data_IF_160455229024
#
_entry.id   IF_160455229024
#
_cell.length_a   1.000
_cell.length_b   1.000
_cell.length_c   1.000
_cell.angle_alpha   90.00
_cell.angle_beta   90.00
_cell.angle_gamma   90.00
#
_symmetry.space_group_name_H-M   'P 1'
#
loop_
_entity.id
_entity.type
_entity.pdbx_description
1 polymer ?
#
# COMPACT_ATOMS: atom_id res chain seq x y z
N UNK A 1 -17.31 13.26 43.17
CA UNK A 1 -16.91 12.64 42.16
C UNK A 1 -17.03 14.06 41.15
N UNK A 2 -16.03 14.27 40.00
CA UNK A 2 -15.56 15.16 38.75
C UNK A 2 -14.79 14.56 37.66
N UNK A 3 -15.91 14.20 36.87
CA UNK A 3 -15.36 13.40 35.62
C UNK A 3 -14.29 14.37 35.16
N UNK A 4 -12.82 13.63 34.82
CA UNK A 4 -11.66 14.80 33.97
C UNK A 4 -12.56 14.03 32.64
N UNK A 5 -12.63 15.15 31.77
CA UNK A 5 -12.76 15.22 30.34
C UNK A 5 -11.28 15.10 29.99
N UNK A 6 -10.86 14.04 29.58
CA UNK A 6 -9.71 14.12 28.71
C UNK A 6 -10.06 14.31 26.78
N UNK A 7 -9.67 15.72 26.80
CA UNK A 7 -9.42 16.32 25.47
C UNK A 7 -8.06 15.55 24.89
N UNK A 8 -8.01 14.77 24.09
CA UNK A 8 -7.69 14.34 23.38
C UNK A 8 -7.17 15.32 22.03
N UNK A 9 -6.10 15.85 22.32
CA UNK A 9 -5.51 17.48 21.57
C UNK A 9 -5.11 16.82 20.06
N UNK A 10 -5.13 15.99 19.13
CA UNK A 10 -4.23 16.45 18.03
C UNK A 10 -3.90 17.48 17.74
N UNK A 11 -2.53 17.44 17.77
CA UNK A 11 -1.86 18.84 17.63
C UNK A 11 -1.78 18.56 16.37
N UNK A 12 -1.88 19.26 14.89
CA UNK A 12 -1.72 19.27 13.83
C UNK A 12 -0.22 20.14 13.66
N UNK A 13 0.18 19.36 13.54
CA UNK A 13 1.92 20.68 13.47
C UNK A 13 1.50 21.35 12.25
N UNK A 14 1.18 22.40 11.97
CA UNK A 14 1.42 23.51 11.00
C UNK A 14 2.45 24.07 10.45
N UNK A 15 3.78 23.10 10.73
CA UNK A 15 4.88 23.35 10.19
C UNK A 15 4.24 24.36 8.98
N UNK A 16 4.08 25.85 9.05
CA UNK A 16 4.34 26.47 7.69
C UNK A 16 5.45 26.37 6.91
N UNK A 17 5.62 25.76 5.67
CA UNK A 17 6.40 25.46 4.92
C UNK A 17 6.16 26.71 4.31
N UNK A 18 7.70 27.18 4.59
CA UNK A 18 8.08 28.35 3.66
C UNK A 18 8.88 28.15 2.27
N UNK A 19 7.04 27.23 1.64
CA UNK A 19 7.74 26.90 0.40
C UNK A 19 8.28 28.28 -0.26
N UNK A 20 9.16 28.12 -0.64
CA UNK A 20 9.44 29.37 -1.80
C UNK A 20 8.80 29.35 -3.17
N UNK A 21 7.82 30.20 -2.57
CA UNK A 21 6.71 30.61 -3.84
C UNK A 21 7.42 31.44 -4.88
N UNK A 22 7.85 30.85 -5.92
CA UNK A 22 8.13 31.27 -7.46
C UNK A 22 8.60 30.33 -8.80
N UNK A 23 8.96 29.10 -8.27
CA UNK A 23 9.58 28.67 -9.79
C UNK A 23 7.89 27.60 -9.70
N UNK A 24 7.68 27.78 -11.04
CA UNK A 24 6.58 27.03 -11.25
C UNK A 24 7.57 25.64 -12.07
N UNK A 25 7.12 24.36 -11.51
CA UNK A 25 7.71 22.74 -11.81
C UNK A 25 7.44 22.14 -12.58
N UNK A 26 7.89 21.72 -13.45
CA UNK A 26 6.86 20.14 -13.49
C UNK A 26 8.20 19.13 -14.30
N UNK A 27 7.85 18.04 -13.01
CA UNK A 27 8.71 16.81 -13.15
C UNK A 27 8.33 15.69 -13.37
N UNK A 28 8.96 14.83 -14.99
CA UNK A 28 8.69 13.53 -15.33
C UNK A 28 9.32 12.64 -15.21
N UNK A 29 9.00 11.46 -14.04
CA UNK A 29 10.25 10.71 -13.50
C UNK A 29 9.92 9.17 -14.13
N UNK A 30 10.26 8.45 -14.31
CA UNK A 30 10.06 6.67 -14.59
C UNK A 30 9.65 6.46 -13.13
N UNK A 31 9.10 5.36 -13.44
CA UNK A 31 9.10 4.15 -11.55
C UNK A 31 8.99 2.73 -12.62
N UNK A 32 9.50 2.12 -11.54
CA UNK A 32 9.54 0.48 -11.64
C UNK A 32 8.81 -0.20 -10.58
N UNK A 33 7.95 -1.22 -10.91
CA UNK A 33 7.59 -2.06 -10.04
C UNK A 33 8.29 -3.19 -9.58
N UNK A 34 8.63 -3.64 -8.72
CA UNK A 34 9.38 -4.37 -7.48
C UNK A 34 8.46 -5.01 -6.41
N UNK A 35 8.01 -6.32 -6.55
CA UNK A 35 7.41 -7.17 -5.59
C UNK A 35 6.46 -6.28 -5.06
N UNK A 36 5.60 -5.75 -6.13
CA UNK A 36 4.64 -5.43 -5.64
C UNK A 36 4.26 -3.68 -5.58
N UNK A 37 5.64 -2.89 -5.24
CA UNK A 37 5.97 -1.72 -4.67
C UNK A 37 6.34 -0.75 -5.63
N UNK A 38 6.33 0.61 -6.07
CA UNK A 38 6.29 1.31 -6.56
C UNK A 38 7.86 2.01 -6.52
N UNK A 39 8.89 2.03 -7.25
CA UNK A 39 10.09 2.36 -6.99
C UNK A 39 10.97 3.66 -7.64
N UNK A 40 10.39 4.50 -7.37
CA UNK A 40 11.42 5.81 -8.29
C UNK A 40 12.41 6.43 -7.75
N UNK A 41 13.20 6.93 -8.50
CA UNK A 41 14.65 7.52 -8.46
C UNK A 41 14.22 9.00 -7.68
N UNK A 42 15.09 8.97 -6.76
CA UNK A 42 15.22 11.07 -6.50
C UNK A 42 16.94 10.88 -6.04
N UNK A 43 17.28 12.27 -6.03
CA UNK A 43 18.54 13.00 -5.93
C UNK A 43 18.61 13.08 -4.53
N UNK A 44 19.31 12.80 -3.00
CA UNK A 44 19.28 13.51 -2.02
C UNK A 44 20.68 14.13 -1.78
N UNK A 45 21.02 15.37 -1.53
CA UNK A 45 21.97 16.25 -1.53
C UNK A 45 23.41 15.64 -2.64
N UNK A 46 22.45 15.64 -3.81
CA UNK A 46 23.08 15.04 -5.15
C UNK A 46 23.44 13.93 -5.20
N UNK A 47 23.48 12.74 -4.65
CA UNK A 47 23.64 11.89 -4.52
C UNK A 47 21.86 10.62 -4.80
N UNK A 48 21.81 10.18 -6.31
CA UNK A 48 20.90 8.85 -6.49
C UNK A 48 20.34 7.86 -5.76
N UNK A 49 19.54 8.36 -5.53
CA UNK A 49 19.06 7.03 -4.32
C UNK A 49 17.34 6.43 -4.63
N UNK A 50 17.01 5.27 -4.59
CA UNK A 50 15.73 4.14 -4.49
C UNK A 50 14.51 4.86 -3.82
N UNK A 51 13.62 4.76 -4.10
CA UNK A 51 12.60 5.24 -2.49
C UNK A 51 11.21 4.43 -3.29
N UNK A 52 10.49 3.77 -2.07
CA UNK A 52 9.65 3.19 -2.58
C UNK A 52 8.36 4.59 -2.74
N UNK A 53 7.61 4.87 -3.56
CA UNK A 53 6.51 5.74 -3.49
C UNK A 53 5.45 5.69 -3.37
N UNK A 54 5.01 5.80 -2.07
CA UNK A 54 3.83 5.33 -1.28
C UNK A 54 2.90 6.76 -0.52
N UNK A 55 1.78 6.70 -1.73
CA UNK A 55 0.65 7.96 -0.92
C UNK A 55 -0.25 7.76 -0.27
N UNK A 56 0.28 6.35 0.56
CA UNK A 56 -0.25 6.04 1.39
C UNK A 56 0.31 6.59 3.17
N UNK A 57 1.71 6.63 3.18
CA UNK A 57 2.48 7.02 3.74
C UNK A 57 3.10 8.67 3.93
N UNK A 58 4.17 8.59 4.89
CA UNK A 58 4.91 9.84 5.08
C UNK A 58 6.68 9.78 4.55
N UNK A 59 6.98 10.78 4.17
CA UNK A 59 8.36 11.10 3.63
C UNK A 59 8.89 10.94 4.45
N UNK A 60 10.02 9.54 4.36
CA UNK A 60 11.33 9.09 5.28
C UNK A 60 12.60 9.13 4.64
N UNK A 61 13.27 8.76 5.90
CA UNK A 61 14.71 8.40 5.12
C UNK A 61 15.07 7.30 6.17
N UNK A 62 16.37 6.16 5.64
CA UNK A 62 16.65 5.50 6.53
C UNK A 62 17.64 5.61 8.05
N UNK A 63 17.59 5.78 8.62
CA UNK A 63 18.48 6.04 9.93
C UNK A 63 20.03 5.96 9.71
N UNK A 64 20.28 5.01 9.11
CA UNK A 64 21.92 4.57 8.42
C UNK A 64 21.86 5.69 7.03
N UNK A 65 20.80 6.34 6.55
CA UNK A 65 21.41 7.82 5.73
C UNK A 65 21.09 9.09 5.81
N UNK A 66 19.90 8.95 6.95
CA UNK A 66 20.23 10.05 8.31
C UNK A 66 21.59 10.36 8.94
N UNK A 67 22.52 9.41 9.21
CA UNK A 67 23.59 9.41 9.83
C UNK A 67 24.71 9.94 8.73
N UNK A 68 24.28 8.93 7.49
CA UNK A 68 25.78 9.22 6.59
C UNK A 68 25.75 10.78 6.75
N UNK A 69 24.42 11.56 6.43
CA UNK A 69 24.12 13.34 6.25
C UNK A 69 24.23 13.79 7.04
N UNK A 70 24.87 13.04 8.51
CA UNK A 70 24.64 14.13 9.55
C UNK A 70 23.74 14.93 9.89
N UNK A 71 22.32 14.45 9.45
CA UNK A 71 20.86 14.88 10.11
C UNK A 71 20.34 15.20 11.29
N UNK A 72 19.76 16.21 12.12
CA UNK A 72 19.79 16.48 13.44
C UNK A 72 17.99 16.27 13.43
N UNK A 73 17.91 15.76 15.02
CA UNK A 73 16.47 15.70 14.83
C UNK A 73 16.00 16.94 15.44
N UNK A 74 15.28 16.81 15.02
CA UNK A 74 14.24 18.27 14.65
C UNK A 74 12.88 18.37 16.11
N UNK A 75 12.56 16.98 15.78
CA UNK A 75 11.27 16.48 16.71
C UNK A 75 11.09 15.60 16.71
N UNK A 76 10.51 14.62 17.44
CA UNK A 76 9.59 13.01 17.48
C UNK A 76 8.16 13.28 17.06
N UNK A 77 7.37 12.49 16.45
CA UNK A 77 6.06 12.38 16.08
C UNK A 77 5.65 11.12 16.44
N UNK A 78 4.41 10.29 16.98
CA UNK A 78 3.63 9.65 16.78
C UNK A 78 2.98 8.89 15.91
N UNK A 79 3.09 8.00 15.06
CA UNK A 79 2.68 7.20 13.55
C UNK A 79 1.85 6.43 13.82
N UNK A 80 0.39 5.94 13.53
CA UNK A 80 0.12 4.50 13.17
C UNK A 80 0.82 3.52 11.67
N UNK A 81 1.44 2.73 12.03
CA UNK A 81 1.89 1.62 11.45
C UNK A 81 1.23 0.75 10.31
N UNK A 82 1.09 0.26 9.47
CA UNK A 82 0.39 -0.59 8.68
C UNK A 82 -0.67 -1.51 9.28
N UNK A 83 0.04 -1.97 10.36
CA UNK A 83 -0.71 -2.95 11.38
C UNK A 83 -1.31 -2.29 12.47
N UNK A 84 -1.64 -1.07 12.20
CA UNK A 84 -2.61 -0.11 13.28
C UNK A 84 -1.49 -0.24 15.16
N UNK A 85 -0.05 -0.17 15.14
CA UNK A 85 0.65 0.00 16.38
C UNK A 85 0.87 1.25 16.14
N UNK A 86 0.68 1.90 17.53
CA UNK A 86 2.03 3.49 17.81
C UNK A 86 2.99 3.36 17.74
N UNK A 87 3.64 4.05 16.34
CA UNK A 87 5.11 4.01 16.91
C UNK A 87 5.62 5.47 16.73
N UNK A 88 6.89 5.93 17.60
CA UNK A 88 7.08 7.05 17.43
C UNK A 88 9.11 7.22 17.16
N UNK A 89 8.84 8.15 16.23
CA UNK A 89 9.86 8.60 15.15
C UNK A 89 10.53 9.74 15.09
N UNK A 90 11.67 9.64 15.11
CA UNK A 90 12.35 11.09 14.91
C UNK A 90 11.82 11.74 13.84
N UNK A 91 11.77 12.90 13.43
CA UNK A 91 11.71 13.99 12.55
C UNK A 91 13.45 14.50 12.62
N UNK A 92 13.92 14.77 11.04
CA UNK A 92 15.05 15.11 10.69
C UNK A 92 14.72 16.36 9.59
N UNK A 93 15.70 17.21 9.23
CA UNK A 93 15.31 18.23 8.09
C UNK A 93 16.13 17.81 7.45
N UNK A 94 16.10 17.52 5.98
CA UNK A 94 16.38 17.24 4.67
C UNK A 94 16.33 18.37 3.83
N UNK A 95 17.64 18.88 3.90
CA UNK A 95 18.41 20.45 2.86
C UNK A 95 18.17 20.32 1.36
N UNK A 96 18.40 18.96 0.92
CA UNK A 96 17.54 18.87 -0.73
C UNK A 96 16.98 17.66 -1.09
N UNK A 97 16.05 17.68 -1.29
CA UNK A 97 15.51 16.54 -2.16
C UNK A 97 14.97 16.63 -3.32
N UNK A 98 15.73 16.24 -5.17
CA UNK A 98 15.16 16.64 -6.19
C UNK A 98 14.99 15.68 -7.00
N UNK A 99 13.97 15.91 -7.68
CA UNK A 99 13.38 14.60 -8.83
C UNK A 99 14.71 14.39 -9.64
N UNK A 100 14.72 13.25 -10.24
CA UNK A 100 15.66 12.44 -11.07
C UNK A 100 16.15 13.29 -12.41
N UNK A 101 14.71 14.18 -12.29
CA UNK A 101 14.91 15.19 -13.65
C UNK A 101 15.34 16.29 -13.72
N UNK A 102 15.20 16.33 -12.40
CA UNK A 102 15.89 17.85 -11.61
C UNK A 102 15.10 18.77 -11.93
N UNK A 103 13.97 18.58 -12.51
CA UNK A 103 13.01 19.23 -12.74
C UNK A 103 12.07 20.28 -11.76
N UNK A 104 12.35 19.30 -10.32
CA UNK A 104 11.00 20.03 -9.09
C UNK A 104 12.94 19.44 -7.96
N UNK A 105 12.71 20.80 -7.04
CA UNK A 105 14.38 20.38 -5.40
C UNK A 105 13.12 21.03 -4.96
N UNK A 106 12.66 19.87 -3.82
CA UNK A 106 12.53 20.44 -2.53
C UNK A 106 13.23 20.86 -1.48
N UNK A 107 13.43 21.82 -0.90
CA UNK A 107 14.71 22.11 -0.15
C UNK A 107 13.82 22.42 1.33
N UNK A 108 15.06 21.95 2.83
CA UNK A 108 14.18 22.24 3.95
C UNK A 108 12.85 21.44 4.37
N UNK A 109 12.70 20.20 3.94
CA UNK A 109 11.71 19.43 4.00
C UNK A 109 12.20 18.55 5.39
N UNK A 110 10.95 18.40 6.14
CA UNK A 110 10.67 17.61 7.64
C UNK A 110 10.60 15.84 6.74
N UNK A 111 11.71 14.84 7.60
CA UNK A 111 10.92 13.56 6.89
C UNK A 111 11.32 12.64 8.18
N UNK A 112 10.81 11.82 8.06
CA UNK A 112 10.71 10.54 9.34
C UNK A 112 12.05 10.07 9.13
N UNK A 113 12.81 10.13 10.15
CA UNK A 113 14.12 9.05 10.13
C UNK A 113 13.01 7.81 10.61
N UNK A 114 12.92 6.72 9.75
CA UNK A 114 12.32 5.48 9.43
C UNK A 114 12.74 4.40 8.74
N UNK A 115 13.57 3.33 9.77
CA UNK A 115 13.98 2.29 8.97
C UNK A 115 13.11 1.08 8.87
N UNK A 116 13.32 0.25 7.94
CA UNK A 116 12.58 -1.11 8.52
C UNK A 116 13.47 -2.04 7.39
N UNK A 117 13.25 -3.34 8.00
CA UNK A 117 13.83 -4.03 7.07
C UNK A 117 13.62 -4.85 5.83
N UNK A 118 12.40 -4.44 5.51
CA UNK A 118 12.42 -4.28 4.06
C UNK A 118 13.00 -3.40 3.29
N UNK A 119 13.72 -2.45 3.67
CA UNK A 119 13.84 -1.16 3.02
C UNK A 119 15.24 -2.08 1.95
N UNK A 120 16.27 -2.82 2.89
CA UNK A 120 17.73 -3.41 1.95
C UNK A 120 17.06 -4.25 1.17
N UNK A 121 15.97 -5.21 1.32
CA UNK A 121 15.20 -6.05 0.70
C UNK A 121 15.12 -5.24 -0.76
N UNK A 122 14.14 -4.06 -0.88
CA UNK A 122 14.03 -3.46 -1.92
C UNK A 122 14.85 -2.43 -2.68
N UNK A 123 15.88 -2.58 -1.44
CA UNK A 123 17.41 -1.25 -2.38
C UNK A 123 16.47 -0.30 -1.90
N UNK A 124 16.27 0.24 -1.23
CA UNK A 124 15.53 1.92 -1.06
C UNK A 124 16.68 2.55 0.28
N UNK A 125 16.23 3.54 0.20
CA UNK A 125 16.75 4.71 1.13
C UNK A 125 15.38 5.38 2.16
N UNK A 126 14.47 5.05 1.68
CA UNK A 126 13.10 5.94 2.32
C UNK A 126 11.74 5.56 1.22
N UNK A 127 10.44 7.00 1.98
CA UNK A 127 9.39 6.60 1.09
C UNK A 127 9.25 8.03 0.82
N UNK A 128 8.66 8.26 -0.69
CA UNK A 128 8.57 9.60 -0.62
C UNK A 128 6.57 9.46 -0.29
N UNK A 129 6.18 10.21 0.42
CA UNK A 129 4.76 10.63 0.98
C UNK A 129 3.90 11.53 0.44
N UNK A 130 2.85 11.45 1.29
CA UNK A 130 1.79 12.61 0.36
C UNK A 130 1.89 13.93 0.93
N UNK A 131 2.87 13.61 2.11
CA UNK A 131 2.90 15.25 2.78
C UNK A 131 4.25 15.64 1.92
N UNK A 132 5.17 15.41 1.04
CA UNK A 132 6.17 16.08 0.29
C UNK A 132 5.24 16.83 -0.89
N UNK A 133 4.10 16.00 -1.23
CA UNK A 133 2.65 16.28 -2.40
C UNK A 133 1.87 17.45 -1.95
N UNK A 134 1.71 17.78 -0.65
CA UNK A 134 0.89 18.76 0.09
C UNK A 134 0.42 19.80 -0.88
N UNK A 135 1.49 20.57 -1.52
CA UNK A 135 0.84 21.62 -2.61
C UNK A 135 1.49 21.69 -3.85
N UNK A 136 0.91 20.30 -4.15
CA UNK A 136 1.46 19.25 -5.65
C UNK A 136 0.06 19.27 -6.54
N UNK A 137 0.26 18.64 -7.80
CA UNK A 137 -0.28 17.97 -8.65
C UNK A 137 0.40 16.49 -9.04
N UNK A 138 0.15 15.46 -8.66
CA UNK A 138 0.42 14.17 -9.07
C UNK A 138 -0.47 13.48 -9.99
N UNK A 139 -0.14 13.12 -11.09
CA UNK A 139 0.13 12.62 -12.12
C UNK A 139 1.12 10.65 -12.26
N UNK A 140 -0.45 9.52 -12.25
CA UNK A 140 0.51 8.08 -12.29
C UNK A 140 0.01 7.95 -13.43
N UNK A 141 0.77 7.64 -14.36
CA UNK A 141 0.30 6.84 -15.91
C UNK A 141 0.98 5.12 -15.95
N UNK A 142 0.42 4.65 -15.70
CA UNK A 142 0.97 2.85 -15.45
C UNK A 142 0.93 2.27 -17.26
N UNK A 143 0.40 2.76 -17.92
CA UNK A 143 1.21 2.65 -19.43
C UNK A 143 1.86 3.41 -19.82
N UNK A 144 2.31 3.86 -19.42
CA UNK A 144 3.44 4.76 -19.56
C UNK A 144 4.83 4.55 -18.34
N UNK A 145 4.56 3.73 -17.30
CA UNK A 145 5.07 3.92 -16.11
C UNK A 145 5.64 4.78 -15.77
N UNK A 146 5.40 6.40 -15.47
CA UNK A 146 5.44 7.65 -15.20
C UNK A 146 4.65 8.46 -14.41
N UNK A 147 5.61 9.18 -13.58
CA UNK A 147 5.21 9.62 -12.37
C UNK A 147 5.01 10.70 -13.02
N UNK A 148 4.22 11.99 -13.16
CA UNK A 148 4.09 13.57 -12.92
C UNK A 148 3.93 14.32 -11.60
N UNK A 149 4.93 15.24 -11.52
CA UNK A 149 4.54 16.09 -10.47
C UNK A 149 4.65 17.48 -11.01
N UNK A 150 3.53 18.28 -11.00
CA UNK A 150 3.97 19.93 -11.12
C UNK A 150 3.57 20.82 -9.85
N UNK A 151 3.30 21.48 -10.03
CA UNK A 151 3.08 22.46 -9.02
C UNK A 151 1.92 23.54 -9.11
N UNK A 152 0.77 23.29 -8.55
CA UNK A 152 -0.49 23.75 -8.12
C UNK A 152 -0.86 25.54 -8.46
N UNK A 153 -0.03 25.60 -9.36
CA UNK A 153 -0.30 27.39 -9.47
C UNK A 153 -1.92 27.24 -10.29
N UNK A 154 -1.90 26.01 -11.29
CA UNK A 154 -3.26 26.21 -12.08
C UNK A 154 -3.64 24.88 -11.64
N UNK A 155 -4.70 24.54 -12.06
CA UNK A 155 -5.37 23.34 -11.93
C UNK A 155 -5.16 22.68 -13.10
N UNK A 156 -5.34 21.09 -12.61
CA UNK A 156 -5.13 20.19 -13.43
C UNK A 156 -6.51 20.31 -14.49
N UNK A 157 -6.43 20.11 -16.08
CA UNK A 157 -6.94 19.83 -16.82
C UNK A 157 -8.21 19.07 -16.76
N UNK A 158 -8.09 17.87 -15.96
CA UNK A 158 -9.03 16.69 -16.00
C UNK A 158 -10.39 17.07 -15.72
N UNK A 159 -11.38 17.19 -16.24
CA UNK A 159 -12.52 17.05 -16.58
C UNK A 159 -13.59 16.55 -14.86
N UNK A 160 -13.85 17.64 -14.30
CA UNK A 160 -14.76 17.54 -13.27
C UNK A 160 -15.30 15.99 -12.65
N UNK A 161 -16.02 16.15 -13.90
CA UNK A 161 -16.81 14.41 -14.09
C UNK A 161 -16.56 13.70 -13.78
N UNK A 162 -14.69 13.39 -13.83
CA UNK A 162 -13.90 12.56 -13.36
C UNK A 162 -12.97 12.45 -11.87
N UNK A 163 -13.84 13.43 -11.21
CA UNK A 163 -13.30 13.85 -9.91
C UNK A 163 -14.14 13.42 -9.00
N UNK A 164 -13.37 12.94 -7.56
CA UNK A 164 -13.67 13.20 -6.04
C UNK A 164 -13.04 14.31 -5.67
N UNK A 165 -13.80 14.23 -4.06
CA UNK A 165 -13.03 15.30 -2.91
C UNK A 165 -12.71 14.61 -2.14
N UNK A 166 -11.39 14.48 -1.56
CA UNK A 166 -11.34 13.75 0.05
C UNK A 166 -11.96 14.41 0.89
N UNK A 167 -12.48 13.39 1.45
CA UNK A 167 -13.42 13.14 3.18
C UNK A 167 -13.47 13.24 3.93
N UNK A 168 -11.49 13.38 4.31
CA UNK A 168 -11.05 13.72 5.40
C UNK A 168 -9.74 15.11 5.39
N UNK A 169 -9.80 15.69 6.17
CA UNK A 169 -8.71 16.57 6.39
C UNK A 169 -7.37 16.01 6.41
N UNK A 170 -6.04 16.66 5.95
CA UNK A 170 -5.06 16.06 5.37
C UNK A 170 -4.43 16.17 4.40
N UNK A 171 -3.56 15.81 4.27
CA UNK A 171 -2.51 15.16 3.28
C UNK A 171 -3.12 13.89 2.36
N UNK A 172 -3.37 12.96 3.22
CA UNK A 172 -3.45 11.61 2.20
C UNK A 172 -4.95 11.82 1.76
N UNK A 173 -4.58 10.97 0.85
CA UNK A 173 -5.79 10.81 -0.58
C UNK A 173 -6.86 10.07 -0.42
N UNK A 174 -7.45 10.35 0.65
CA UNK A 174 -9.05 9.68 1.27
C UNK A 174 -9.81 10.08 0.85
N UNK A 175 -10.72 8.92 -0.03
CA UNK A 175 -12.20 9.12 -0.86
C UNK A 175 -12.93 8.61 -0.60
N UNK A 176 -14.12 8.66 -1.27
CA UNK A 176 -15.54 7.61 -0.57
C UNK A 176 -15.82 7.22 -1.76
N UNK A 177 -15.88 5.59 -2.32
CA UNK A 177 -16.20 4.94 -2.95
C UNK A 177 -17.83 4.26 -2.56
N UNK A 178 -18.65 4.21 -3.53
CA UNK A 178 -19.56 3.21 -3.06
C UNK A 178 -19.69 1.68 -3.59
N UNK A 179 -19.72 1.03 -2.65
CA UNK A 179 -19.88 -0.13 -2.57
C UNK A 179 -21.00 -1.23 -2.68
N UNK A 180 -21.63 -1.80 -3.57
CA UNK A 180 -22.68 -2.23 -3.61
C UNK A 180 -23.83 -1.02 -3.26
N UNK A 181 -25.57 -1.16 -3.42
CA UNK A 181 -26.04 0.34 -3.53
C UNK A 181 -26.57 0.20 -2.14
N UNK A 182 -25.70 1.92 -2.13
CA UNK A 182 -26.60 2.53 -0.97
C UNK A 182 -25.39 2.78 0.41
N UNK A 183 -24.34 2.17 -0.16
CA UNK A 183 -22.60 1.93 0.88
C UNK A 183 -21.89 2.92 0.52
N UNK A 184 -21.54 4.20 1.30
CA UNK A 184 -20.04 4.38 0.78
C UNK A 184 -19.07 3.47 1.89
N UNK A 185 -18.36 3.67 1.20
CA UNK A 185 -16.60 3.33 1.95
C UNK A 185 -15.88 4.49 1.82
N UNK A 186 -15.09 4.54 2.95
CA UNK A 186 -13.93 5.59 2.54
C UNK A 186 -12.60 4.64 2.52
N UNK A 187 -12.08 5.53 1.62
CA UNK A 187 -10.64 4.30 1.11
C UNK A 187 -9.53 5.67 0.94
N UNK A 188 -8.57 4.80 1.51
CA UNK A 188 -7.28 5.46 1.25
C UNK A 188 -6.85 5.17 -0.14
N UNK A 189 -6.19 5.58 -1.03
CA UNK A 189 -5.46 5.60 -2.23
C UNK A 189 -4.20 5.54 -1.86
N UNK A 190 -3.42 4.27 -1.96
CA UNK A 190 -2.67 3.93 -1.59
C UNK A 190 -1.25 3.05 -2.32
N UNK A 191 -0.45 3.77 -2.95
CA UNK A 191 0.59 3.17 -4.18
C UNK A 191 1.46 2.13 -3.31
N UNK A 192 1.62 2.01 -1.61
CA UNK A 192 2.08 1.05 -0.79
C UNK A 192 1.32 0.14 -0.97
N UNK A 193 -0.10 0.14 -1.14
CA UNK A 193 -0.51 -1.88 -1.18
C UNK A 193 -0.72 -1.61 -2.46
N UNK A 194 -0.31 -3.51 -2.82
CA UNK A 194 -0.65 -3.87 -4.16
C UNK A 194 -1.59 -4.19 -4.88
N UNK A 195 -2.70 -4.27 -4.12
CA UNK A 195 -4.32 -4.95 -4.08
C UNK A 195 -4.95 -4.15 -4.67
N UNK A 196 -6.46 -4.23 -5.00
CA UNK A 196 -7.27 -3.50 -5.91
C UNK A 196 -7.85 -2.63 -4.22
N UNK A 197 -8.68 -3.62 -3.18
CA UNK A 197 -8.93 -3.25 -1.93
C UNK A 197 -8.33 -4.23 -0.77
N UNK A 198 -8.09 -3.24 -0.06
CA UNK A 198 -7.28 -4.45 0.94
C UNK A 198 -8.59 -3.73 2.26
N UNK A 199 -9.88 -3.96 2.73
CA UNK A 199 -10.80 -4.21 3.45
C UNK A 199 -10.34 -3.73 5.26
N UNK A 200 -10.96 -2.38 5.87
CA UNK A 200 -10.38 -2.71 7.11
C UNK A 200 -11.49 -3.44 7.90
N UNK A 201 -11.21 -4.13 9.12
CA UNK A 201 -12.38 -4.98 9.82
C UNK A 201 -13.09 -4.29 9.97
N UNK A 202 -13.32 -3.01 10.67
CA UNK A 202 -14.53 -2.08 11.11
C UNK A 202 -15.26 -1.80 10.15
N UNK A 203 -15.01 -1.43 8.98
CA UNK A 203 -15.41 -1.16 7.58
C UNK A 203 -16.32 -2.90 7.04
N UNK A 204 -15.93 -4.05 7.38
CA UNK A 204 -15.92 -5.00 7.19
C UNK A 204 -17.62 -5.31 7.96
N UNK A 205 -17.95 -4.87 9.60
CA UNK A 205 -18.19 -4.82 10.13
C UNK A 205 -19.83 -4.48 9.87
N UNK A 206 -19.19 -3.36 9.46
CA UNK A 206 -20.36 -1.73 9.19
C UNK A 206 -21.14 -2.37 8.04
N UNK A 207 -20.51 -2.81 6.64
CA UNK A 207 -21.21 -3.69 5.51
C UNK A 207 -21.43 -4.80 6.22
N UNK A 208 -21.17 -5.68 6.41
CA UNK A 208 -21.86 -7.09 6.63
C UNK A 208 -23.64 -6.82 6.92
N UNK A 209 -23.41 -5.96 7.89
CA UNK A 209 -24.90 -5.22 8.34
C UNK A 209 -26.04 -4.39 7.34
N UNK A 210 -25.47 -4.22 6.00
CA UNK A 210 -25.89 -4.07 4.96
C UNK A 210 -25.91 -4.47 3.59
N UNK A 211 -25.52 -5.64 3.95
CA UNK A 211 -25.28 -6.64 2.38
C UNK A 211 -24.95 -5.98 1.59
N UNK A 212 -23.86 -5.26 1.45
CA UNK A 212 -22.84 -5.04 0.80
C UNK A 212 -22.05 -5.42 -0.01
N UNK A 213 -21.95 -6.96 0.49
CA UNK A 213 -21.20 -7.70 -0.55
C UNK A 213 -21.78 -9.25 0.01
N UNK A 214 -21.34 -10.15 -1.14
CA UNK A 214 -21.50 -11.71 -0.84
C UNK A 214 -20.37 -12.38 -0.67
N UNK A 215 -21.26 -13.72 -0.81
CA UNK A 215 -19.77 -14.74 -0.18
C UNK A 215 -18.35 -14.82 0.22
N UNK A 216 -18.99 -14.46 1.58
CA UNK A 216 -17.70 -14.24 3.11
C UNK A 216 -17.31 -15.59 2.75
N UNK A 217 -16.46 -15.75 2.76
CA UNK A 217 -15.02 -16.91 3.29
C UNK A 217 -14.08 -16.96 4.19
N UNK A 218 -14.46 -17.09 5.16
CA UNK A 218 -13.53 -16.93 6.87
C UNK A 218 -12.51 -18.11 6.36
N UNK A 219 -11.06 -17.24 6.62
CA UNK A 219 -9.75 -17.59 6.85
C UNK A 219 -8.78 -17.23 8.02
N UNK A 220 -7.93 -17.97 8.39
CA UNK A 220 -6.99 -18.06 9.33
C UNK A 220 -5.72 -17.77 8.73
N UNK A 221 -4.98 -16.51 9.32
CA UNK A 221 -3.94 -16.33 8.26
C UNK A 221 -2.97 -14.96 8.72
N UNK A 222 -1.67 -14.86 8.64
CA UNK A 222 -0.66 -13.63 9.32
C UNK A 222 -1.17 -12.90 8.50
N UNK A 223 -0.73 -11.21 8.45
CA UNK A 223 -1.18 -10.48 7.76
C UNK A 223 -0.20 -10.08 6.86
N UNK A 224 -0.59 -8.50 6.30
CA UNK A 224 0.65 -8.64 5.70
C UNK A 224 1.91 -8.22 5.96
N UNK A 225 2.96 -7.69 4.86
CA UNK A 225 4.47 -6.98 6.07
C UNK A 225 4.18 -5.49 6.22
N UNK A 226 4.04 -5.31 7.21
CA UNK A 226 4.47 -3.63 7.69
C UNK A 226 5.42 -3.26 8.29
N UNK A 227 5.62 -1.91 8.63
CA UNK A 227 6.79 -1.49 9.39
C UNK A 227 7.21 -2.25 10.47
N UNK A 228 6.49 -2.66 11.46
CA UNK A 228 6.20 -3.62 12.77
C UNK A 228 6.94 -4.65 12.20
N UNK A 229 7.02 -5.23 11.05
CA UNK A 229 6.59 -6.40 10.62
C UNK A 229 5.82 -7.40 9.74
N UNK A 230 5.61 -8.64 10.24
CA UNK A 230 4.69 -9.52 9.57
C UNK A 230 3.39 -9.07 10.57
N UNK A 231 2.12 -8.86 10.88
CA UNK A 231 1.16 -8.88 11.37
C UNK A 231 0.80 -10.09 12.21
N UNK A 232 0.26 -10.13 13.16
CA UNK A 232 0.38 -11.60 14.29
C UNK A 232 -1.28 -12.76 13.21
N UNK A 233 -0.92 -13.58 13.09
CA UNK A 233 -2.22 -14.02 12.49
C UNK A 233 -3.79 -14.00 13.14
N UNK A 234 -4.48 -13.88 12.50
CA UNK A 234 -5.95 -13.54 12.98
C UNK A 234 -6.98 -14.32 11.88
N UNK A 235 -8.29 -13.98 12.58
CA UNK A 235 -9.57 -14.10 11.31
C UNK A 235 -8.85 -13.23 10.18
N UNK A 236 -9.40 -13.51 9.05
CA UNK A 236 -9.40 -12.74 7.85
C UNK A 236 -10.52 -13.21 7.27
N UNK A 237 -11.42 -12.20 6.62
CA UNK A 237 -12.77 -12.50 5.44
C UNK A 237 -12.22 -12.27 4.51
N UNK A 238 -12.40 -13.13 3.39
CA UNK A 238 -12.37 -12.75 2.11
C UNK A 238 -14.10 -12.54 1.59
N UNK A 239 -14.40 -11.18 0.80
CA UNK A 239 -15.67 -11.13 0.53
C UNK A 239 -15.78 -10.99 -0.73
N UNK A 240 -16.62 -10.80 -1.23
CA UNK A 240 -17.16 -10.24 -3.18
C UNK A 240 -18.08 -9.15 -2.91
N UNK A 241 -17.43 -7.81 -3.26
CA UNK A 241 -18.68 -6.69 -3.86
C UNK A 241 -18.96 -7.15 -5.29
N UNK A 242 -20.49 -7.14 -5.68
CA UNK A 242 -20.80 -7.16 -6.85
C UNK A 242 -20.67 -6.52 -7.59
N UNK A 243 -20.40 -4.74 -7.11
CA UNK A 243 -20.53 -3.49 -7.89
C UNK A 243 -19.55 -2.81 -6.76
N UNK A 244 -18.46 -1.96 -7.09
CA UNK A 244 -17.94 -0.82 -6.35
C UNK A 244 -18.08 0.44 -7.79
N UNK A 245 -17.74 1.77 -7.03
CA UNK A 245 -17.62 2.60 -8.13
C UNK A 245 -17.43 4.00 -7.25
N UNK A 246 -16.77 4.71 -8.21
CA UNK A 246 -16.44 5.90 -7.66
C UNK A 246 -16.12 6.62 -9.28
N UNK A 247 -15.83 8.21 -9.38
CA UNK A 247 -15.32 9.05 -10.50
C UNK A 247 -16.18 8.50 -11.85
N UNK A 248 -17.48 8.27 -12.08
CA UNK A 248 -18.10 8.23 -13.19
C UNK A 248 -17.47 6.18 -13.73
N UNK A 249 -17.02 5.67 -12.91
CA UNK A 249 -16.17 4.05 -13.51
C UNK A 249 -16.90 3.38 -12.43
N UNK A 250 -17.23 1.75 -13.17
CA UNK A 250 -17.59 0.66 -12.17
C UNK A 250 -16.66 0.06 -12.27
N UNK A 251 -16.44 -0.93 -11.15
CA UNK A 251 -16.05 -2.07 -10.88
C UNK A 251 -16.41 -3.19 -10.37
N UNK A 252 -17.26 -4.42 -11.69
CA UNK A 252 -18.06 -5.92 -11.23
C UNK A 252 -16.80 -6.45 -10.83
N UNK A 253 -17.16 -7.27 -9.78
CA UNK A 253 -17.02 -8.83 -9.05
C UNK A 253 -15.37 -7.94 -8.08
N UNK A 254 -15.78 -7.02 -7.42
CA UNK A 254 -14.31 -6.93 -6.90
C UNK A 254 -14.42 -7.80 -5.99
N UNK A 255 -12.97 -8.24 -5.42
CA UNK A 255 -12.67 -9.12 -4.70
C UNK A 255 -11.69 -8.56 -3.41
N UNK A 256 -12.11 -8.70 -2.12
CA UNK A 256 -11.51 -7.93 -1.11
C UNK A 256 -11.03 -9.15 0.13
N UNK A 257 -10.09 -9.07 0.74
CA UNK A 257 -9.41 -9.46 1.96
C UNK A 257 -9.67 -8.28 3.15
N UNK A 258 -9.84 -8.93 4.48
CA UNK A 258 -9.63 -7.69 5.73
C UNK A 258 -8.51 -7.85 6.11
N UNK A 259 -8.24 -6.60 6.57
CA UNK A 259 -6.61 -6.36 7.44
C UNK A 259 -6.76 -5.39 8.54
N UNK A 260 -5.69 -5.62 9.07
CA UNK A 260 -6.20 -4.52 10.78
C UNK A 260 -5.67 -3.44 10.20
N UNK A 261 -5.05 -2.98 8.86
CA UNK A 261 -4.87 -1.80 8.83
C UNK A 261 -5.55 -0.36 8.94
N UNK A 262 -5.07 0.42 9.50
CA UNK A 262 -6.55 1.90 10.04
C UNK A 262 -7.03 2.20 9.26
N UNK A 263 -6.82 1.84 7.71
CA UNK A 263 -7.79 2.30 6.45
C UNK A 263 -7.85 1.45 6.07
N UNK A 264 -9.26 1.56 5.32
CA UNK A 264 -9.89 0.71 3.99
C UNK A 264 -8.72 1.09 3.02
N UNK A 265 -8.00 0.26 2.00
CA UNK A 265 -7.09 0.46 1.38
C UNK A 265 -7.41 0.72 -0.37
N UNK A 266 -7.18 1.66 -0.91
CA UNK A 266 -7.59 1.54 -2.55
C UNK A 266 -6.29 1.51 -3.04
N UNK A 267 -5.72 0.17 -3.71
CA UNK A 267 -4.39 0.01 -4.30
C UNK A 267 -4.10 0.36 -5.34
N UNK A 268 -2.51 -0.14 -5.54
CA UNK A 268 -1.78 -0.18 -7.18
C UNK A 268 -3.02 -0.53 -8.42
N UNK A 269 -3.26 -1.66 -7.90
CA UNK A 269 -4.16 -2.42 -9.10
C UNK A 269 -5.36 -1.39 -9.56
N UNK A 270 -5.19 -0.43 -9.17
CA UNK A 270 -6.49 0.64 -9.61
C UNK A 270 -5.91 1.11 -10.78
N UNK A 271 -4.60 0.94 -11.00
CA UNK A 271 -3.98 1.82 -11.97
C UNK A 271 -4.01 1.33 -12.96
N UNK A 272 -4.05 -0.29 -13.42
CA UNK A 272 -4.23 -1.15 -14.36
C UNK A 272 -5.24 -0.48 -15.17
N UNK A 273 -6.20 0.10 -14.72
CA UNK A 273 -7.65 0.76 -15.22
C UNK A 273 -7.76 2.08 -15.43
N UNK A 274 -6.96 2.73 -15.43
CA UNK A 274 -7.11 4.31 -15.81
C UNK A 274 -5.89 4.94 -15.48
N UNK A 275 -5.72 6.40 -15.63
CA UNK A 275 -4.93 7.47 -15.23
C UNK A 275 -5.28 7.69 -14.09
N UNK A 276 -4.48 8.13 -12.90
CA UNK A 276 -4.82 8.76 -11.89
C UNK A 276 -4.37 10.29 -11.68
N UNK A 277 -4.97 11.25 -11.46
CA UNK A 277 -4.46 12.46 -10.94
C UNK A 277 -4.74 12.82 -9.93
N UNK A 278 -4.25 12.92 -8.66
CA UNK A 278 -4.19 14.23 -7.46
C UNK A 278 -3.99 15.17 -7.07
N UNK A 279 -4.69 16.43 -6.92
CA UNK A 279 -4.67 17.41 -6.66
C UNK A 279 -4.71 17.79 -4.99
N UNK A 280 -3.26 17.69 -4.97
CA UNK A 280 -3.09 18.13 -3.28
C UNK A 280 -3.58 19.27 -2.77
N UNK A 281 -3.27 20.23 -3.55
CA UNK A 281 -4.12 21.35 -3.09
C UNK A 281 -5.16 21.88 -3.28
N UNK A 282 -6.08 21.32 -4.17
CA UNK A 282 -7.33 21.09 -4.20
C UNK A 282 -8.17 20.21 -3.36
N UNK A 283 -7.84 18.94 -2.55
CA UNK A 283 -8.10 17.88 -2.16
C UNK A 283 -9.01 17.14 -3.09
N UNK A 284 -8.58 16.90 -4.63
CA UNK A 284 -9.27 16.02 -4.94
C UNK A 284 -8.98 15.16 -6.10
N UNK A 285 -9.29 14.46 -6.48
CA UNK A 285 -9.15 12.69 -7.10
C UNK A 285 -9.69 12.73 -8.31
N UNK A 286 -9.23 12.82 -8.77
CA UNK A 286 -9.48 12.25 -10.78
C UNK A 286 -8.91 10.69 -11.05
N UNK A 287 -9.98 10.39 -11.75
CA UNK A 287 -9.97 8.96 -12.48
C UNK A 287 -10.06 8.99 -13.94
N UNK A 288 -8.96 8.75 -14.84
CA UNK A 288 -9.61 8.96 -16.13
C UNK A 288 -9.51 7.27 -16.27
N UNK A 289 -10.30 6.24 -16.19
CA UNK A 289 -10.64 4.83 -16.69
C UNK A 289 -10.57 5.12 -18.36
N UNK A 290 -9.93 3.34 -18.70
CA UNK A 290 -9.57 3.44 -19.47
C UNK A 290 -10.61 2.30 -20.65
N UNK A 291 -11.78 2.24 -19.48
CA UNK A 291 -12.99 1.86 -20.09
C UNK A 291 -13.98 1.90 -18.77
N UNK A 292 -15.15 2.42 -19.40
CA UNK A 292 -16.17 3.24 -17.86
C UNK A 292 -16.71 1.08 -17.09
N UNK A 293 -17.06 0.42 -17.38
CA UNK A 293 -17.01 -0.89 -16.73
C UNK A 293 -16.10 -1.86 -16.72
N UNK A 294 -15.26 -2.15 -15.98
CA UNK A 294 -14.62 -3.36 -15.74
C UNK A 294 -14.88 -4.49 -14.68
N UNK A 295 -14.78 -5.80 -15.20
CA UNK A 295 -14.96 -7.05 -14.10
C UNK A 295 -13.45 -7.45 -13.63
N UNK A 296 -13.18 -7.31 -12.69
CA UNK A 296 -12.02 -7.67 -11.84
C UNK A 296 -11.72 -9.04 -12.09
N UNK A 297 -12.92 -10.04 -11.86
CA UNK A 297 -12.72 -11.02 -12.07
C UNK A 297 -11.81 -12.24 -11.45
N UNK A 298 -11.52 -11.86 -10.21
CA UNK A 298 -10.26 -12.48 -9.36
C UNK A 298 -10.52 -13.04 -8.42
N UNK A 299 -9.82 -15.09 -8.47
CA UNK A 299 -10.11 -15.27 -7.44
C UNK A 299 -8.65 -15.34 -6.58
N UNK A 300 -8.97 -15.77 -5.21
CA UNK A 300 -8.03 -15.73 -4.27
C UNK A 300 -7.30 -17.06 -4.23
N UNK A 301 -5.87 -17.89 -3.94
CA UNK A 301 -5.73 -19.12 -3.44
C UNK A 301 -5.96 -19.35 -2.37
N UNK A 302 -6.98 -20.76 -2.37
CA UNK A 302 -7.42 -21.40 -1.02
C UNK A 302 -6.39 -21.09 -0.12
N UNK A 303 -4.93 -20.98 0.13
CA UNK A 303 -4.11 -21.28 1.19
C UNK A 303 -2.94 -19.87 0.52
N UNK A 304 -2.11 -19.39 1.17
CA UNK A 304 -0.91 -18.70 1.09
C UNK A 304 -0.06 -18.99 1.76
N UNK A 305 1.55 -18.69 0.68
CA UNK A 305 2.81 -19.48 1.21
C UNK A 305 3.30 -17.95 1.65
N UNK A 306 4.42 -18.64 2.35
CA UNK A 306 5.33 -17.34 2.82
C UNK A 306 7.31 -17.99 3.30
N UNK A 307 8.14 -17.07 2.68
CA UNK A 307 9.30 -17.67 3.38
C UNK A 307 9.59 -17.33 4.51
N UNK A 308 10.36 -18.27 5.83
CA UNK A 308 10.36 -18.12 6.97
C UNK A 308 11.79 -19.07 7.40
N UNK A 309 12.51 -18.47 7.82
CA UNK A 309 13.87 -19.58 7.97
C UNK A 309 14.32 -20.07 7.44
N UNK A 310 14.45 -19.68 5.74
CA UNK A 310 14.84 -20.47 4.80
C UNK A 310 13.69 -21.30 3.76
N UNK A 311 12.31 -21.81 5.02
CA UNK A 311 11.73 -22.60 4.14
C UNK A 311 10.65 -22.11 4.14
N UNK A 312 9.94 -22.70 2.72
CA UNK A 312 8.29 -22.14 2.49
C UNK A 312 7.38 -22.62 3.11
N UNK A 313 6.21 -21.99 4.19
CA UNK A 313 5.50 -22.66 5.11
C UNK A 313 4.24 -21.75 4.79
N UNK A 314 3.20 -22.75 4.99
CA UNK A 314 2.37 -21.62 5.50
C UNK A 314 1.69 -21.15 6.20
N UNK A 315 1.63 -19.55 5.12
CA UNK A 315 0.89 -18.02 6.19
C UNK A 315 -0.74 -17.86 6.39
N UNK A 316 -1.49 -18.70 5.59
CA UNK A 316 -2.90 -18.27 5.25
C UNK A 316 -3.22 -19.12 4.87
N UNK A 317 -4.74 -19.63 5.37
CA UNK A 317 -5.45 -20.41 4.69
C UNK A 317 -7.40 -19.92 4.88
N UNK A 318 -7.79 -20.61 3.98
CA UNK A 318 -8.89 -20.29 3.73
C UNK A 318 -10.42 -21.56 3.52
N UNK A 319 -11.56 -21.19 3.97
CA UNK A 319 -12.43 -22.24 3.68
C UNK A 319 -12.33 -23.95 4.28
N UNK A 320 -12.67 -24.55 3.12
CA UNK A 320 -12.45 -25.80 4.08
C UNK A 320 -10.97 -26.00 3.64
N UNK A 321 -10.18 -25.33 3.26
CA UNK A 321 -8.24 -26.18 3.77
C UNK A 321 -8.03 -25.54 4.97
N UNK A 322 -8.96 -25.04 5.68
CA UNK A 322 -8.54 -25.00 7.62
C UNK A 322 -8.86 -25.99 8.18
N UNK A 323 -9.56 -27.14 7.23
CA UNK A 323 -9.68 -28.52 8.20
C UNK A 323 -8.14 -29.38 7.64
N UNK A 324 -7.51 -28.80 6.66
CA UNK A 324 -6.10 -29.51 5.86
C UNK A 324 -4.94 -28.98 6.76
N UNK A 325 -5.00 -27.79 6.38
CA UNK A 325 -3.57 -27.33 6.58
C UNK A 325 -3.46 -25.86 8.00
N UNK A 326 -2.67 -25.88 8.65
CA UNK A 326 -2.34 -25.28 9.60
C UNK A 326 -1.16 -24.04 9.02
N UNK A 327 -1.27 -23.02 9.90
CA UNK A 327 -0.21 -22.16 9.76
C UNK A 327 1.04 -22.19 10.58
N UNK A 328 2.14 -22.32 9.39
CA UNK A 328 3.40 -22.66 10.16
C UNK A 328 3.67 -24.08 9.11
N UNK A 329 2.85 -24.86 8.47
CA UNK A 329 2.83 -26.21 8.11
C UNK A 329 4.13 -25.81 6.70
N UNK A 330 4.99 -26.83 6.55
CA UNK A 330 6.10 -26.64 6.00
C UNK A 330 5.85 -27.17 4.72
N UNK A 331 6.04 -26.96 2.97
CA UNK A 331 5.54 -26.95 1.88
C UNK A 331 7.35 -27.60 1.47
N UNK A 332 7.36 -29.60 1.60
CA UNK A 332 8.31 -29.59 1.19
C UNK A 332 8.61 -30.18 -0.45
N UNK A 333 7.13 -30.37 -0.91
CA UNK A 333 7.66 -30.30 -2.49
C UNK A 333 6.98 -29.48 -3.05
N UNK A 334 6.81 -29.01 -4.84
CA UNK A 334 6.29 -28.20 -5.41
C UNK A 334 5.99 -29.08 -6.99
N UNK A 335 4.97 -29.84 -7.27
CA UNK A 335 5.46 -30.58 -8.23
C UNK A 335 5.88 -32.13 -8.55
N UNK A 336 5.96 -32.51 -7.35
CA UNK A 336 7.51 -33.57 -6.81
C UNK A 336 8.79 -33.27 -6.84
N UNK A 337 8.94 -32.03 -7.23
CA UNK A 337 10.43 -31.55 -6.86
C UNK A 337 10.28 -31.25 -5.70
N UNK A 338 11.65 -31.94 -4.42
CA UNK A 338 11.79 -31.29 -3.47
C UNK A 338 12.04 -29.50 -3.45
N UNK A 339 11.59 -28.78 -2.43
CA UNK A 339 12.07 -27.36 -2.07
C UNK A 339 12.99 -27.11 -1.33
N UNK A 340 13.83 -25.94 -1.77
CA UNK A 340 15.13 -25.34 -1.29
C UNK A 340 14.98 -24.79 -0.49
N UNK A 341 16.23 -23.85 -0.03
CA UNK A 341 16.36 -22.93 0.56
C UNK A 341 16.09 -21.18 -0.03
N UNK A 342 15.22 -20.81 0.74
CA UNK A 342 14.13 -19.19 0.08
C UNK A 342 15.03 -18.49 0.68
N UNK A 343 15.61 -17.11 -0.35
CA UNK A 343 16.22 -15.94 0.39
C UNK A 343 14.44 -15.13 0.59
N UNK A 344 14.59 -14.44 1.73
CA UNK A 344 13.03 -13.39 1.99
C UNK A 344 13.16 -12.72 1.19
N UNK A 345 13.94 -11.96 1.40
CA UNK A 345 14.09 -10.71 0.28
C UNK A 345 14.25 -11.01 -1.30
N UNK A 346 14.44 -11.98 -1.78
CA UNK A 346 14.15 -12.42 -3.19
C UNK A 346 12.79 -13.20 -3.11
N UNK A 347 12.28 -13.86 -1.93
CA UNK A 347 10.85 -14.39 -2.29
C UNK A 347 9.46 -12.46 -2.45
N UNK A 348 10.06 -11.80 -1.47
CA UNK A 348 9.05 -10.55 -1.62
C UNK A 348 9.06 -9.53 -3.11
N UNK A 349 10.57 -9.58 -3.44
CA UNK A 349 10.57 -8.51 -4.27
C UNK A 349 10.56 -9.33 -5.92
N UNK A 350 10.72 -10.78 -5.50
CA UNK A 350 10.86 -11.53 -7.37
C UNK A 350 9.55 -12.25 -7.39
N UNK A 351 9.57 -12.87 -6.07
CA UNK A 351 8.30 -13.71 -5.46
C UNK A 351 9.06 -15.36 -5.68
N UNK A 352 8.41 -16.04 -5.41
CA UNK A 352 8.62 -17.72 -5.56
C UNK A 352 8.40 -18.44 -6.80
N UNK A 353 10.34 -18.85 -7.55
CA UNK A 353 10.21 -19.37 -8.71
C UNK A 353 9.21 -20.55 -9.29
N UNK A 354 9.36 -21.20 -8.49
CA UNK A 354 8.87 -22.54 -8.90
C UNK A 354 6.69 -22.21 -9.04
N UNK A 355 6.62 -20.87 -8.26
CA UNK A 355 4.72 -19.95 -9.06
C UNK A 355 4.68 -19.33 -9.65
N UNK A 356 6.24 -18.82 -10.34
CA UNK A 356 5.84 -17.66 -11.36
C UNK A 356 5.31 -18.28 -12.79
N UNK A 357 4.40 -17.92 -12.92
CA UNK A 357 3.71 -17.99 -14.39
C UNK A 357 2.68 -19.48 -14.67
N UNK A 358 2.36 -20.29 -13.53
CA UNK A 358 2.22 -21.17 -12.81
C UNK A 358 0.49 -20.99 -12.52
N UNK A 359 -0.19 -21.26 -13.32
CA UNK A 359 -1.85 -21.11 -12.33
C UNK A 359 -2.37 -21.94 -11.41
N UNK A 360 -1.58 -22.95 -11.32
CA UNK A 360 -1.64 -24.07 -10.66
C UNK A 360 -0.46 -25.01 -10.38
N UNK A 361 -0.27 -25.75 -9.12
CA UNK A 361 0.64 -26.53 -8.41
C UNK A 361 -0.07 -27.26 -7.81
N UNK A 362 1.02 -28.71 -7.44
CA UNK A 362 0.64 -29.51 -6.38
C UNK A 362 2.01 -29.42 -5.68
N UNK A 363 1.27 -29.28 -3.85
CA UNK A 363 2.11 -29.13 -3.18
C UNK A 363 2.42 -30.34 -2.22
N UNK A 364 3.29 -30.98 -1.69
CA UNK A 364 3.30 -31.79 -0.38
C UNK A 364 3.52 -30.93 0.59
N UNK A 365 3.11 -31.07 1.56
CA UNK A 365 3.22 -30.07 2.73
C UNK A 365 2.90 -31.03 4.22
N UNK A 366 4.44 -31.05 4.84
CA UNK A 366 3.97 -31.23 6.14
C UNK A 366 3.18 -30.95 6.85
N UNK A 367 2.56 -31.51 7.82
CA UNK A 367 1.31 -31.05 8.65
C UNK A 367 1.26 -32.15 10.07
N UNK A 368 0.94 -31.75 10.66
CA UNK A 368 1.16 -32.54 12.03
C UNK A 368 0.61 -33.78 12.11
N UNK A 369 -0.65 -33.90 11.18
CA UNK A 369 -0.97 -35.29 10.38
C UNK A 369 -0.34 -36.27 9.73
N UNK A 370 0.99 -36.20 9.47
CA UNK A 370 1.39 -35.77 7.97
C UNK A 370 1.82 -35.50 6.94
N UNK A 371 2.13 -36.16 5.92
CA UNK A 371 2.18 -35.24 4.73
C UNK A 371 0.39 -35.13 4.23
N UNK A 372 0.11 -34.02 3.58
CA UNK A 372 -1.09 -33.72 2.69
C UNK A 372 -0.16 -33.27 1.52
N UNK A 373 -1.11 -33.74 0.06
CA UNK A 373 -0.81 -33.41 -0.57
C UNK A 373 -2.07 -32.30 -1.50
N UNK A 374 -1.86 -31.15 -1.68
CA UNK A 374 -3.14 -29.94 -1.71
C UNK A 374 -2.49 -29.19 -3.32
N UNK A 375 -3.56 -29.07 -3.75
CA UNK A 375 -3.50 -27.71 -5.16
C UNK A 375 -3.67 -26.49 -4.87
N UNK A 376 -2.35 -25.82 -5.17
CA UNK A 376 -2.70 -24.46 -5.14
C UNK A 376 -2.97 -24.19 -6.07
N UNK A 377 -3.52 -23.07 -6.47
CA UNK A 377 -4.72 -22.48 -7.14
C UNK A 377 -4.47 -20.47 -7.49
N UNK A 378 -3.44 -20.29 -8.31
CA UNK A 378 -3.75 -18.91 -8.53
C UNK A 378 -4.87 -18.40 -9.73
N UNK A 379 -5.41 -17.97 -8.67
CA UNK A 379 -7.24 -18.52 -9.70
C UNK A 379 -7.51 -16.93 -10.50
#
# INVERSE_FOLDING_TARGET
>A
MKRKLLLILFLIVAFGLHASWGQQGKSVIPYRIVGGKMIIEMFVNGKLQNFIFDTGGQTSLSPDLCQELGLKIVTKIQVKDANNQPVTYPVVELGCLETSDKGINFKDIPVLQMGHFSFDCFGVVGLIGSDLLANMILEIDSKQQRITITTAEKQTNVSLRKSVSFVEEGVMPIIELQAGLGNGIKVLFDTGSSGFISLKTSDYERLSTSCAFENVIEGYGEGGLGVAGVAKANVIHRIHFPLVSFAGTRFCHVFAETSDAPYTLLGMKLLDYGKLTIDYSRHRFYFEAYTQENDLGQRFPDFRVRVKDGNLVVSAVWGKMRDILSIGDKVLKIDGKQTGNYDFCESITQGIPELKGKKSVKMTIQTEQGEKVVRYKKK
#
